data_IF_581935014477
#
_entry.id   IF_581935014477
#
_cell.length_a   1.000
_cell.length_b   1.000
_cell.length_c   1.000
_cell.angle_alpha   90.00
_cell.angle_beta   90.00
_cell.angle_gamma   90.00
#
_symmetry.space_group_name_H-M   'P 1'
#
loop_
_entity.id
_entity.type
_entity.pdbx_description
1 polymer ?
#
# COMPACT_ATOMS: atom_id res chain seq x y z
N UNK A 1 32.31 -38.66 59.67
CA UNK A 1 31.86 -37.32 60.34
C UNK A 1 30.79 -36.66 58.99
N UNK A 2 29.78 -36.93 58.52
CA UNK A 2 28.60 -36.50 59.49
C UNK A 2 28.24 -34.88 59.76
N UNK A 3 27.26 -34.33 58.56
CA UNK A 3 26.33 -33.39 58.81
C UNK A 3 25.60 -32.97 57.41
N UNK A 4 24.98 -33.13 56.60
CA UNK A 4 23.40 -33.74 56.80
C UNK A 4 23.04 -32.13 56.78
N UNK A 5 22.55 -31.43 55.67
CA UNK A 5 20.95 -30.54 56.06
C UNK A 5 20.11 -30.98 54.58
N UNK A 6 19.39 -32.02 53.90
CA UNK A 6 17.90 -31.71 54.28
C UNK A 6 17.10 -30.80 53.93
N UNK A 7 16.39 -30.46 52.44
CA UNK A 7 15.17 -31.49 52.45
C UNK A 7 14.10 -30.31 52.43
N UNK A 8 13.48 -29.62 51.10
CA UNK A 8 12.52 -30.73 50.58
C UNK A 8 12.24 -30.77 49.38
N UNK A 9 11.74 -31.81 48.75
CA UNK A 9 11.42 -32.23 47.46
C UNK A 9 9.85 -32.99 47.90
N UNK A 10 8.83 -32.69 47.47
CA UNK A 10 7.41 -33.43 46.75
C UNK A 10 5.99 -32.54 47.96
N UNK A 11 5.66 -31.79 47.31
CA UNK A 11 3.78 -32.43 46.41
C UNK A 11 3.81 -32.04 44.81
N UNK A 12 4.28 -33.57 44.34
CA UNK A 12 3.14 -34.43 43.82
C UNK A 12 2.05 -33.95 43.33
N UNK A 13 2.01 -34.20 42.10
CA UNK A 13 1.27 -34.78 41.02
C UNK A 13 -0.52 -35.07 41.29
N UNK A 14 -0.94 -34.16 41.46
CA UNK A 14 -2.78 -34.27 40.81
C UNK A 14 -3.06 -33.12 41.02
N UNK A 15 -3.73 -32.76 39.58
CA UNK A 15 -4.60 -33.36 38.97
C UNK A 15 -4.59 -33.58 37.30
N UNK A 16 -4.67 -34.83 36.86
CA UNK A 16 -4.74 -35.11 35.45
C UNK A 16 -6.26 -36.05 35.82
N UNK A 17 -7.08 -35.46 34.87
CA UNK A 17 -8.93 -36.33 34.85
C UNK A 17 -9.63 -36.16 35.77
N UNK A 18 -10.74 -35.69 35.54
CA UNK A 18 -12.27 -35.94 35.20
C UNK A 18 -13.11 -34.88 34.90
N UNK A 19 -14.41 -35.24 34.61
CA UNK A 19 -15.18 -36.20 32.92
C UNK A 19 -15.89 -34.82 32.53
N UNK A 20 -15.84 -35.41 31.16
CA UNK A 20 -17.16 -35.61 30.50
C UNK A 20 -19.11 -35.51 30.86
N UNK A 21 -19.38 -34.77 30.95
CA UNK A 21 -20.78 -34.91 31.72
C UNK A 21 -21.41 -34.08 30.32
N UNK A 22 -22.30 -35.02 29.30
CA UNK A 22 -23.38 -35.23 28.70
C UNK A 22 -24.66 -34.44 29.80
N UNK A 23 -25.13 -33.98 29.21
CA UNK A 23 -26.68 -33.74 29.82
C UNK A 23 -28.10 -33.62 28.81
N UNK A 24 -28.47 -34.27 28.41
CA UNK A 24 -29.67 -34.16 27.02
C UNK A 24 -30.99 -33.72 28.18
N UNK A 25 -31.46 -32.40 27.46
CA UNK A 25 -32.91 -32.70 27.54
C UNK A 25 -33.92 -31.61 27.54
N UNK A 26 -35.07 -30.95 27.09
CA UNK A 26 -35.97 -30.84 25.59
C UNK A 26 -36.43 -29.52 25.90
N UNK A 27 -36.48 -29.67 24.15
CA UNK A 27 -37.62 -28.77 23.59
C UNK A 27 -37.88 -27.32 24.29
N UNK A 28 -38.23 -26.17 23.38
CA UNK A 28 -39.32 -25.09 23.27
C UNK A 28 -38.93 -24.57 21.88
N UNK A 29 -39.90 -24.90 20.90
CA UNK A 29 -39.85 -24.29 19.12
C UNK A 29 -40.34 -23.03 19.44
N UNK A 30 -40.48 -21.89 19.04
CA UNK A 30 -41.13 -20.86 18.63
C UNK A 30 -40.19 -20.26 17.01
N UNK A 31 -41.22 -20.15 16.06
CA UNK A 31 -40.77 -19.55 14.90
C UNK A 31 -41.04 -18.59 14.39
N UNK A 32 -40.89 -17.60 13.22
CA UNK A 32 -41.30 -16.98 12.49
C UNK A 32 -40.32 -15.60 12.82
N UNK A 33 -39.28 -14.74 12.26
CA UNK A 33 -39.46 -14.95 10.58
C UNK A 33 -38.49 -14.23 9.96
N UNK A 34 -38.51 -14.22 8.65
CA UNK A 34 -36.98 -13.53 7.99
C UNK A 34 -37.24 -11.80 7.11
N UNK A 35 -36.18 -10.93 7.85
CA UNK A 35 -36.13 -9.97 6.91
C UNK A 35 -35.26 -9.96 5.61
N UNK A 36 -36.70 -9.37 5.05
CA UNK A 36 -36.48 -9.29 3.14
C UNK A 36 -35.58 -8.37 3.08
N UNK A 37 -34.32 -8.53 2.03
CA UNK A 37 -33.73 -7.50 1.07
C UNK A 37 -34.75 -6.56 0.59
N UNK A 38 -33.70 -5.12 0.85
CA UNK A 38 -34.76 -4.07 0.05
C UNK A 38 -34.25 -3.80 -1.38
N UNK A 39 -34.86 -4.12 -2.15
CA UNK A 39 -35.01 -3.98 -3.82
C UNK A 39 -34.89 -2.53 -4.50
N UNK A 40 -33.91 -2.28 -5.50
CA UNK A 40 -33.08 -1.16 -5.89
C UNK A 40 -34.74 -0.29 -6.70
N UNK A 41 -34.64 0.95 -6.73
CA UNK A 41 -35.82 1.71 -7.26
C UNK A 41 -35.12 2.55 -8.23
N UNK A 42 -35.46 2.05 -9.10
CA UNK A 42 -35.81 3.06 -10.23
C UNK A 42 -36.61 4.27 -10.35
N UNK A 43 -36.11 5.62 -10.48
CA UNK A 43 -37.26 6.57 -10.69
C UNK A 43 -37.14 6.94 -11.64
N UNK A 44 -38.21 6.89 -12.76
CA UNK A 44 -38.42 7.22 -14.00
C UNK A 44 -39.04 8.28 -13.88
N UNK A 45 -38.37 9.86 -14.49
CA UNK A 45 -38.97 11.33 -14.81
C UNK A 45 -39.94 11.50 -16.01
N UNK A 46 -40.98 11.38 -15.74
CA UNK A 46 -42.21 11.79 -16.69
C UNK A 46 -42.83 13.54 -16.25
N UNK A 47 -42.46 14.01 -17.13
CA UNK A 47 -43.20 15.26 -17.30
C UNK A 47 -44.53 15.52 -17.33
N UNK A 48 -45.62 16.58 -16.97
CA UNK A 48 -46.83 17.40 -17.17
C UNK A 48 -46.88 18.41 -16.37
N UNK A 49 -46.42 19.92 -17.12
CA UNK A 49 -46.89 21.25 -17.04
C UNK A 49 -48.21 21.60 -16.06
N UNK A 50 -47.51 22.15 -15.19
CA UNK A 50 -48.54 23.78 -14.49
C UNK A 50 -50.02 23.82 -14.63
N UNK A 51 -50.57 24.39 -13.73
CA UNK A 51 -50.64 25.67 -13.24
C UNK A 51 -51.68 25.98 -11.97
N UNK A 52 -50.79 26.42 -10.65
CA UNK A 52 -51.49 27.81 -9.79
C UNK A 52 -50.64 28.24 -9.03
N UNK A 53 -50.53 29.40 -9.38
CA UNK A 53 -49.98 30.27 -8.32
C UNK A 53 -50.63 30.89 -7.49
N UNK A 54 -50.42 30.73 -6.33
CA UNK A 54 -50.79 31.94 -5.68
C UNK A 54 -49.88 31.72 -3.93
N UNK A 55 -49.43 32.69 -3.52
CA UNK A 55 -48.48 33.17 -1.94
C UNK A 55 -46.98 32.88 -1.97
N UNK A 56 -46.23 33.20 -2.27
CA UNK A 56 -45.35 33.53 -2.15
C UNK A 56 -44.66 34.83 -1.43
N UNK A 57 -44.53 33.98 0.07
CA UNK A 57 -43.22 34.51 1.11
C UNK A 57 -42.46 33.98 2.28
N UNK A 58 -41.53 33.71 1.87
CA UNK A 58 -40.26 33.36 2.57
C UNK A 58 -40.31 32.08 4.01
N UNK A 59 -39.78 31.09 3.43
CA UNK A 59 -39.24 30.56 4.33
C UNK A 59 -38.33 29.96 3.65
N UNK A 60 -36.87 30.09 3.36
CA UNK A 60 -36.17 29.64 2.63
C UNK A 60 -35.22 28.10 4.07
N UNK A 61 -35.44 27.50 3.16
CA UNK A 61 -34.93 25.59 3.74
C UNK A 61 -33.39 26.46 3.45
N UNK A 62 -32.40 26.11 4.04
CA UNK A 62 -30.93 26.29 3.74
C UNK A 62 -30.26 25.21 3.24
N UNK A 63 -30.55 25.51 1.70
CA UNK A 63 -30.07 24.29 0.94
C UNK A 63 -29.07 23.32 1.94
N UNK A 64 -28.58 22.46 1.66
CA UNK A 64 -27.72 21.66 1.90
C UNK A 64 -26.13 21.91 1.28
N UNK A 65 -25.42 22.31 2.70
CA UNK A 65 -24.23 22.84 2.10
C UNK A 65 -23.52 21.85 1.32
N UNK A 66 -22.99 22.75 -0.24
CA UNK A 66 -22.64 22.23 -1.09
C UNK A 66 -20.76 21.51 0.19
N UNK A 67 -20.49 20.49 0.53
CA UNK A 67 -19.20 19.96 0.91
C UNK A 67 -18.61 20.59 -0.26
N UNK A 68 -17.61 21.13 -0.04
CA UNK A 68 -16.05 21.31 -1.05
C UNK A 68 -15.85 20.05 -1.08
N UNK A 69 -15.98 19.24 -2.15
CA UNK A 69 -15.23 18.22 -2.07
C UNK A 69 -13.94 18.26 -1.85
N UNK A 70 -13.64 17.28 -0.61
CA UNK A 70 -12.20 17.39 -0.03
C UNK A 70 -10.97 17.43 -1.32
N UNK A 71 -10.16 18.24 -1.06
CA UNK A 71 -9.05 18.07 -2.28
C UNK A 71 -8.49 16.92 -2.02
N UNK A 72 -8.46 16.45 -3.53
CA UNK A 72 -8.00 14.65 -3.45
C UNK A 72 -6.47 14.63 -2.87
N UNK A 73 -6.98 13.63 -2.02
CA UNK A 73 -5.47 12.70 -1.85
C UNK A 73 -4.58 13.11 -3.12
N UNK A 74 -3.14 13.45 -2.91
CA UNK A 74 -1.80 13.66 -3.82
C UNK A 74 -0.87 12.55 -3.33
N UNK A 75 -1.07 11.75 -4.60
CA UNK A 75 0.33 11.45 -4.59
C UNK A 75 1.27 11.78 -5.90
N UNK A 76 2.61 11.35 -5.53
CA UNK A 76 3.71 11.61 -6.38
C UNK A 76 4.31 10.52 -6.14
N UNK A 77 4.36 9.99 -7.63
CA UNK A 77 4.90 8.70 -7.46
C UNK A 77 6.50 9.11 -8.40
N UNK A 78 7.41 8.33 -8.19
CA UNK A 78 9.09 8.63 -8.87
C UNK A 78 9.78 7.16 -8.93
N UNK A 79 11.07 7.42 -9.61
CA UNK A 79 11.82 5.86 -10.17
C UNK A 79 13.02 6.20 -9.62
N UNK A 80 13.72 6.66 -8.61
CA UNK A 80 15.00 6.57 -8.94
C UNK A 80 16.11 5.88 -9.27
N UNK A 81 15.66 4.66 -9.97
CA UNK A 81 16.28 3.37 -10.42
C UNK A 81 15.23 2.90 -12.11
N UNK A 82 15.26 3.95 -12.42
CA UNK A 82 14.33 3.64 -13.56
C UNK A 82 14.35 2.90 -14.60
N UNK A 83 15.58 2.08 -14.90
CA UNK A 83 15.21 0.66 -15.82
C UNK A 83 15.90 -0.37 -15.13
N UNK A 84 15.13 -0.24 -14.23
CA UNK A 84 15.16 -1.71 -12.82
C UNK A 84 13.58 -2.84 -13.52
N UNK A 85 14.30 -3.78 -14.15
CA UNK A 85 12.96 -4.66 -14.61
C UNK A 85 12.91 -5.88 -14.52
N UNK A 86 12.31 -6.76 -14.70
CA UNK A 86 11.93 -8.23 -14.12
C UNK A 86 11.92 -8.98 -15.56
N UNK A 87 12.70 -10.72 -14.98
CA UNK A 87 13.31 -10.76 -16.19
C UNK A 87 12.57 -11.47 -17.11
N UNK A 88 10.84 -12.06 -16.37
CA UNK A 88 9.62 -12.74 -17.44
C UNK A 88 9.18 -11.38 -18.42
N UNK A 89 9.32 -10.23 -18.00
CA UNK A 89 9.10 -8.93 -18.72
C UNK A 89 9.94 -8.99 -19.71
N UNK A 90 11.02 -8.60 -18.92
CA UNK A 90 12.14 -8.63 -20.73
C UNK A 90 12.52 -9.46 -21.69
N UNK A 91 12.15 -11.06 -20.96
CA UNK A 91 12.23 -12.10 -22.24
C UNK A 91 10.64 -12.01 -23.07
N UNK A 92 9.80 -11.72 -22.07
CA UNK A 92 8.63 -11.92 -23.42
C UNK A 92 9.00 -11.00 -24.39
N UNK A 93 9.97 -9.96 -24.45
CA UNK A 93 9.95 -8.53 -25.57
C UNK A 93 11.31 -9.06 -26.47
N UNK A 94 11.95 -9.05 -25.59
CA UNK A 94 13.60 -9.69 -26.05
C UNK A 94 14.19 -10.91 -26.34
N UNK A 95 13.41 -11.91 -26.05
CA UNK A 95 13.52 -13.19 -25.71
C UNK A 95 15.24 -13.31 -24.93
N UNK A 96 15.53 -12.27 -24.32
CA UNK A 96 16.38 -12.15 -23.12
C UNK A 96 16.24 -12.34 -21.49
N UNK A 97 16.74 -12.83 -21.10
CA UNK A 97 17.09 -12.82 -19.16
C UNK A 97 17.75 -11.72 -18.81
N UNK A 98 16.90 -10.48 -18.30
CA UNK A 98 17.91 -9.61 -17.69
C UNK A 98 17.21 -8.76 -16.62
N UNK A 99 17.82 -8.07 -15.81
CA UNK A 99 17.37 -7.49 -14.81
C UNK A 99 17.04 -5.75 -15.20
N UNK A 100 17.58 -5.31 -15.74
CA UNK A 100 17.75 -4.32 -16.26
C UNK A 100 17.35 -4.19 -17.71
N UNK A 101 16.45 -3.03 -18.34
CA UNK A 101 15.81 -2.45 -20.03
C UNK A 101 15.57 -1.39 -20.17
N UNK A 102 16.06 -0.46 -20.67
CA UNK A 102 15.55 0.92 -21.44
C UNK A 102 14.17 1.27 -21.53
N UNK A 103 13.55 0.07 -21.74
CA UNK A 103 12.25 0.46 -21.99
C UNK A 103 11.15 -0.19 -21.34
N UNK A 104 11.64 -1.43 -20.81
CA UNK A 104 10.57 -2.58 -20.28
C UNK A 104 10.80 -2.81 -19.00
N UNK A 105 10.83 -2.06 -18.36
CA UNK A 105 11.15 -1.80 -16.35
C UNK A 105 10.17 -1.61 -15.98
N UNK A 106 10.08 -0.96 -14.01
CA UNK A 106 9.61 -0.33 -13.63
C UNK A 106 8.28 0.84 -14.14
N UNK A 107 9.30 1.47 -15.34
CA UNK A 107 8.56 2.64 -15.06
C UNK A 107 7.89 2.29 -16.30
N UNK A 108 8.48 1.80 -17.58
CA UNK A 108 6.58 1.47 -18.10
C UNK A 108 5.46 1.11 -17.18
N UNK A 109 5.71 0.58 -16.42
CA UNK A 109 3.96 0.01 -15.30
C UNK A 109 3.54 1.87 -15.06
N UNK A 110 3.78 2.72 -15.44
CA UNK A 110 3.50 3.86 -14.62
C UNK A 110 2.16 4.31 -14.62
N UNK A 111 1.37 4.03 -16.51
CA UNK A 111 0.14 3.93 -16.51
C UNK A 111 -0.95 2.91 -15.88
N UNK A 112 -0.65 2.01 -15.52
CA UNK A 112 -1.02 0.77 -14.35
C UNK A 112 -1.06 1.59 -13.38
N UNK A 113 -0.39 2.39 -13.07
CA UNK A 113 0.05 2.21 -11.28
C UNK A 113 -0.58 3.97 -10.76
N UNK A 114 -0.96 4.77 -11.73
CA UNK A 114 -1.76 5.83 -12.29
C UNK A 114 -3.57 5.53 -12.19
N UNK A 115 -3.64 4.30 -12.89
CA UNK A 115 -4.87 4.19 -13.45
C UNK A 115 -5.34 3.11 -12.17
N UNK A 116 -4.49 2.50 -11.25
CA UNK A 116 -4.76 2.03 -9.94
C UNK A 116 -5.43 2.45 -9.17
N UNK A 117 -4.61 3.81 -8.87
CA UNK A 117 -4.44 4.84 -7.97
C UNK A 117 -5.77 5.58 -8.33
N UNK A 118 -6.01 6.29 -9.34
CA UNK A 118 -7.14 6.34 -9.67
C UNK A 118 -8.35 6.60 -9.08
N UNK A 119 -8.50 5.04 -9.66
CA UNK A 119 -9.79 4.49 -9.54
C UNK A 119 -9.70 3.57 -7.73
N UNK A 120 -8.91 4.13 -6.79
CA UNK A 120 -9.19 4.56 -5.77
C UNK A 120 -9.08 5.66 -4.78
N UNK A 121 -9.48 6.27 -5.94
CA UNK A 121 -9.66 8.03 -5.44
C UNK A 121 -8.19 8.67 -4.86
N UNK A 122 -7.40 8.49 -5.32
CA UNK A 122 -5.86 9.26 -5.47
C UNK A 122 -5.39 9.83 -7.00
N UNK A 123 -5.27 11.18 -6.45
CA UNK A 123 -4.78 11.96 -7.33
C UNK A 123 -3.49 11.94 -7.63
N UNK A 124 -2.70 10.97 -9.15
CA UNK A 124 -1.53 10.60 -8.53
C UNK A 124 -0.57 11.55 -9.93
N UNK A 125 0.19 12.04 -9.72
CA UNK A 125 1.24 12.56 -10.76
C UNK A 125 2.55 11.78 -10.40
N UNK A 126 2.93 11.27 -11.52
CA UNK A 126 4.33 10.81 -12.03
C UNK A 126 5.45 12.03 -12.34
N UNK A 127 6.71 11.74 -11.32
CA UNK A 127 7.80 12.91 -11.71
C UNK A 127 8.58 11.55 -12.95
N UNK A 128 8.79 12.13 -14.11
CA UNK A 128 9.03 11.29 -15.60
C UNK A 128 10.42 11.86 -15.67
N UNK A 129 11.45 11.34 -14.57
CA UNK A 129 13.00 11.88 -14.95
C UNK A 129 13.80 10.54 -14.88
N UNK A 130 14.27 10.17 -16.38
CA UNK A 130 15.13 8.72 -16.63
C UNK A 130 16.26 9.09 -15.70
N UNK A 131 16.76 8.30 -14.67
CA UNK A 131 17.46 8.83 -14.16
C UNK A 131 18.91 7.60 -14.70
N UNK A 132 18.25 6.79 -14.79
CA UNK A 132 19.39 5.79 -15.48
C UNK A 132 20.11 6.57 -16.77
N UNK A 133 19.33 7.26 -17.73
CA UNK A 133 20.03 7.81 -19.10
C UNK A 133 20.58 9.36 -18.64
N UNK A 134 20.12 9.51 -17.73
CA UNK A 134 20.83 10.93 -17.39
C UNK A 134 22.16 10.91 -16.75
N UNK A 135 22.25 9.26 -15.82
CA UNK A 135 23.50 8.89 -15.27
C UNK A 135 24.52 8.88 -16.59
N UNK A 136 24.16 8.29 -17.18
CA UNK A 136 24.50 7.67 -18.49
C UNK A 136 25.31 9.24 -19.28
N UNK A 137 24.92 10.03 -19.85
CA UNK A 137 24.79 11.39 -20.06
C UNK A 137 26.18 11.80 -19.65
N UNK A 138 25.99 11.94 -17.84
CA UNK A 138 26.75 12.43 -16.95
C UNK A 138 28.00 12.20 -16.75
N UNK A 139 27.92 10.54 -16.83
CA UNK A 139 29.33 9.74 -17.21
C UNK A 139 29.16 8.94 -15.40
N UNK A 140 28.27 9.03 -14.51
CA UNK A 140 28.14 8.76 -13.52
C UNK A 140 27.36 7.08 -13.12
N UNK A 141 28.21 6.79 -11.78
CA UNK A 141 27.66 5.24 -11.57
C UNK A 141 26.61 5.08 -10.67
N UNK A 142 25.82 4.37 -11.01
CA UNK A 142 24.24 3.74 -10.72
C UNK A 142 24.45 4.07 -9.04
N UNK A 143 25.59 4.45 -8.06
CA UNK A 143 25.75 4.45 -7.08
C UNK A 143 24.87 6.04 -6.70
N UNK A 144 25.27 6.85 -7.93
CA UNK A 144 24.77 8.18 -7.81
C UNK A 144 23.20 8.67 -8.31
N UNK A 145 22.52 7.16 -7.87
CA UNK A 145 20.91 7.79 -8.52
C UNK A 145 20.04 8.53 -7.86
N UNK A 146 20.65 8.79 -6.53
CA UNK A 146 19.53 9.27 -5.40
C UNK A 146 20.38 10.42 -5.60
N UNK A 147 21.45 10.75 -5.61
CA UNK A 147 22.11 12.46 -6.34
C UNK A 147 21.61 13.15 -7.38
N UNK A 148 21.64 12.38 -8.20
CA UNK A 148 20.96 12.65 -9.84
C UNK A 148 19.73 13.01 -9.67
N UNK A 149 18.84 12.34 -8.74
CA UNK A 149 17.20 11.93 -8.37
C UNK A 149 16.93 13.59 -7.72
N UNK A 150 17.74 14.03 -6.69
CA UNK A 150 17.40 14.80 -6.06
C UNK A 150 16.99 16.36 -6.10
N UNK A 151 17.69 17.00 -7.10
CA UNK A 151 17.72 17.96 -7.77
C UNK A 151 16.32 18.19 -8.51
N UNK A 152 16.37 17.35 -8.91
CA UNK A 152 14.89 17.19 -9.83
C UNK A 152 13.72 17.18 -9.20
N UNK A 153 13.72 16.05 -8.19
CA UNK A 153 12.89 16.23 -6.80
C UNK A 153 12.29 17.04 -5.65
N UNK A 154 13.80 17.83 -5.73
CA UNK A 154 13.21 18.96 -4.85
C UNK A 154 12.62 20.30 -5.81
N UNK A 155 12.90 20.32 -6.72
CA UNK A 155 12.60 21.47 -7.50
C UNK A 155 11.00 21.11 -7.95
N UNK A 156 10.85 20.05 -7.75
CA UNK A 156 9.36 19.86 -7.94
C UNK A 156 8.32 19.84 -6.70
N UNK A 157 8.88 19.60 -5.74
CA UNK A 157 8.41 19.89 -5.02
C UNK A 157 8.16 21.39 -3.78
N UNK A 158 8.73 22.33 -4.57
CA UNK A 158 8.85 23.76 -4.54
C UNK A 158 7.56 24.40 -4.77
N UNK A 159 7.04 23.99 -5.99
CA UNK A 159 5.76 24.48 -6.09
C UNK A 159 4.69 23.33 -6.02
N UNK A 160 4.90 22.31 -5.72
CA UNK A 160 3.59 20.90 -5.58
C UNK A 160 3.65 20.37 -4.48
N UNK A 161 2.31 20.46 -3.63
CA UNK A 161 2.46 19.55 -2.28
C UNK A 161 2.10 18.19 -2.73
N UNK A 162 2.42 17.12 -2.07
CA UNK A 162 1.43 16.15 -1.77
C UNK A 162 1.02 15.33 -0.69
N UNK A 163 0.58 14.29 -0.10
CA UNK A 163 -0.14 13.98 0.71
C UNK A 163 0.83 12.81 0.91
N UNK A 164 1.57 11.90 -0.06
CA UNK A 164 2.41 11.15 -0.39
C UNK A 164 3.24 10.88 -1.06
N UNK A 165 4.30 10.82 -0.63
CA UNK A 165 5.08 10.81 -2.40
C UNK A 165 6.01 9.08 -2.13
N UNK A 166 5.77 7.94 -3.46
CA UNK A 166 6.88 7.25 -3.28
C UNK A 166 7.76 6.98 -4.01
N UNK A 167 8.87 6.58 -3.70
CA UNK A 167 9.63 5.66 -4.94
C UNK A 167 9.60 4.50 -5.23
N UNK A 168 9.23 4.10 -6.25
CA UNK A 168 8.74 2.44 -6.69
C UNK A 168 10.12 2.00 -7.33
N UNK A 169 10.18 0.78 -6.58
CA UNK A 169 11.08 -0.16 -6.95
C UNK A 169 10.73 -1.50 -6.89
N UNK A 170 12.27 -2.26 -7.70
CA UNK A 170 11.68 -3.66 -7.86
C UNK A 170 13.12 -3.92 -7.01
N UNK A 171 12.33 -5.18 -6.10
CA UNK A 171 13.55 -6.05 -4.64
C UNK A 171 14.69 -7.07 -5.86
N UNK A 172 15.88 -7.48 -5.66
CA UNK A 172 16.80 -7.64 -5.84
C UNK A 172 16.82 -9.46 -5.85
N UNK A 173 15.43 -10.13 -5.02
CA UNK A 173 15.65 -11.36 -4.75
C UNK A 173 14.68 -12.11 -5.38
N UNK A 174 14.72 -13.95 -5.48
CA UNK A 174 13.59 -14.55 -6.64
C UNK A 174 12.53 -14.41 -6.39
N UNK A 175 12.08 -14.81 -7.54
CA UNK A 175 10.36 -14.96 -7.39
C UNK A 175 9.70 -16.13 -6.10
N UNK A 176 10.79 -17.04 -5.62
CA UNK A 176 10.37 -18.04 -4.34
C UNK A 176 10.13 -16.75 -3.18
N UNK A 177 11.02 -15.97 -3.07
CA UNK A 177 11.08 -15.34 -2.11
C UNK A 177 10.09 -13.92 -2.02
N UNK A 178 9.40 -13.47 -3.28
CA UNK A 178 9.21 -12.55 -3.42
C UNK A 178 7.69 -12.48 -4.08
N UNK A 179 7.14 -13.58 -3.69
CA UNK A 179 5.76 -14.38 -4.43
C UNK A 179 4.82 -15.07 -3.20
N UNK A 180 3.54 -14.53 -3.18
CA UNK A 180 2.77 -15.25 -2.11
C UNK A 180 1.18 -15.62 -3.05
N UNK A 181 0.88 -16.51 -3.05
CA UNK A 181 -0.85 -16.61 -2.96
C UNK A 181 -1.84 -16.75 -2.47
N UNK A 182 -2.74 -15.94 -2.83
CA UNK A 182 -3.88 -15.72 -1.53
C UNK A 182 -5.05 -16.04 -3.06
N UNK A 183 -5.97 -16.49 -2.40
CA UNK A 183 -7.43 -17.02 -2.89
C UNK A 183 -7.38 -17.52 -4.66
N UNK A 184 -6.19 -17.80 -4.76
CA UNK A 184 -5.87 -18.66 -6.34
C UNK A 184 -5.29 -17.94 -6.82
N UNK A 185 -4.98 -16.66 -6.54
CA UNK A 185 -3.84 -15.71 -7.14
C UNK A 185 -2.31 -15.13 -6.88
N UNK A 186 -1.57 -15.25 -7.20
CA UNK A 186 -0.14 -15.10 -7.09
C UNK A 186 0.33 -13.47 -6.96
N UNK A 187 0.69 -12.84 -5.74
CA UNK A 187 0.94 -11.54 -5.65
C UNK A 187 2.29 -11.61 -5.32
N UNK A 188 3.03 -10.35 -6.26
CA UNK A 188 3.79 -10.03 -5.71
C UNK A 188 3.78 -9.38 -4.71
N UNK A 189 5.18 -9.69 -3.60
CA UNK A 189 5.45 -9.16 -1.86
C UNK A 189 6.16 -7.66 -2.29
N UNK A 190 5.73 -7.20 -1.35
CA UNK A 190 5.76 -6.01 -0.87
C UNK A 190 7.03 -5.42 0.23
N UNK A 191 8.21 -4.92 -0.31
CA UNK A 191 8.68 -4.49 1.02
C UNK A 191 9.18 -2.97 0.84
N UNK A 192 8.89 -2.28 2.70
CA UNK A 192 8.82 -1.03 2.08
C UNK A 192 10.33 -0.86 2.88
N UNK A 193 11.18 0.40 2.20
CA UNK A 193 12.11 0.68 2.28
C UNK A 193 12.35 2.34 3.88
N UNK A 194 13.10 2.34 4.61
CA UNK A 194 12.92 4.01 4.91
C UNK A 194 14.42 4.11 5.15
N UNK A 195 15.05 4.76 4.89
CA UNK A 195 16.32 5.46 5.39
C UNK A 195 16.58 6.00 6.77
N UNK A 196 17.40 5.42 7.87
CA UNK A 196 17.20 6.11 8.94
C UNK A 196 18.18 7.14 9.23
N UNK A 197 19.09 7.81 8.51
CA UNK A 197 19.50 8.44 8.56
C UNK A 197 19.81 10.52 8.72
N UNK A 198 18.69 10.48 8.35
CA UNK A 198 18.34 11.80 8.89
C UNK A 198 16.97 12.08 10.00
N UNK A 199 17.08 13.36 10.15
CA UNK A 199 16.21 13.32 11.38
C UNK A 199 14.89 13.45 11.25
N UNK A 200 14.04 13.01 10.25
CA UNK A 200 13.20 13.03 10.13
C UNK A 200 12.09 11.82 9.97
N UNK A 201 13.41 10.75 9.61
CA UNK A 201 13.01 9.66 9.23
C UNK A 201 11.58 8.26 10.15
N UNK A 202 12.06 8.80 11.24
CA UNK A 202 10.52 8.37 12.55
C UNK A 202 8.96 8.72 11.91
N UNK A 203 9.01 9.29 11.32
CA UNK A 203 7.97 10.21 10.35
C UNK A 203 7.72 9.11 9.65
N UNK A 204 8.79 8.90 8.52
CA UNK A 204 8.46 7.92 7.23
C UNK A 204 8.60 6.46 7.59
N UNK A 205 8.98 6.52 8.38
CA UNK A 205 8.88 5.29 9.85
C UNK A 205 6.92 4.75 9.90
N UNK A 206 6.66 5.78 10.62
CA UNK A 206 5.18 5.60 10.82
C UNK A 206 4.42 5.44 9.42
N UNK A 207 4.52 6.16 8.60
CA UNK A 207 3.85 6.25 7.60
C UNK A 207 4.02 4.79 6.77
N UNK A 208 5.35 4.41 6.70
CA UNK A 208 5.57 3.08 6.21
C UNK A 208 5.26 2.06 6.76
N UNK A 209 5.11 2.09 8.13
CA UNK A 209 3.90 0.89 8.96
C UNK A 209 2.71 0.82 9.13
N UNK A 210 1.96 2.39 8.55
CA UNK A 210 0.71 2.02 8.65
C UNK A 210 0.38 1.83 7.34
N UNK A 211 1.14 1.95 6.46
CA UNK A 211 0.50 1.04 5.15
C UNK A 211 0.87 -0.36 5.01
N UNK A 212 2.16 -0.70 5.62
CA UNK A 212 2.39 -2.04 5.81
C UNK A 212 1.17 -2.90 6.34
N UNK A 213 0.70 -2.29 7.15
CA UNK A 213 -0.42 -2.80 8.25
C UNK A 213 -1.49 -3.43 7.44
N UNK A 214 -1.88 -2.14 6.82
CA UNK A 214 -3.10 -2.01 5.37
C UNK A 214 -2.90 -3.07 4.71
N UNK A 215 -1.79 -2.80 4.26
CA UNK A 215 -1.40 -4.26 3.29
C UNK A 215 -1.84 -5.57 2.75
N UNK A 216 -1.32 -5.58 4.87
CA UNK A 216 -1.25 -6.96 5.26
C UNK A 216 -3.03 -7.28 5.95
N UNK A 217 -4.17 -6.51 5.46
CA UNK A 217 -5.06 -6.37 5.86
C UNK A 217 -5.68 -6.59 5.08
N UNK A 218 -5.51 -6.17 3.80
CA UNK A 218 -6.15 -6.54 2.30
C UNK A 218 -5.66 -8.12 1.74
N UNK A 219 -3.95 -8.16 1.62
CA UNK A 219 -3.91 -9.34 1.71
C UNK A 219 -3.08 -9.86 2.63
N UNK A 220 -3.33 -10.89 2.92
CA UNK A 220 -2.21 -11.42 4.30
C UNK A 220 -0.71 -11.66 3.65
N UNK A 221 -0.49 -10.89 4.46
CA UNK A 221 1.43 -11.45 4.26
C UNK A 221 1.63 -10.78 2.82
N UNK A 222 1.08 -10.06 2.30
CA UNK A 222 1.87 -9.50 1.00
C UNK A 222 3.05 -8.63 1.66
N UNK A 223 2.76 -7.82 2.41
CA UNK A 223 3.89 -7.19 3.13
C UNK A 223 4.94 -7.76 3.64
N UNK A 224 6.28 -7.56 3.56
CA UNK A 224 7.34 -7.75 4.20
C UNK A 224 7.78 -7.33 5.28
N UNK A 225 6.95 -6.18 5.60
CA UNK A 225 7.02 -5.28 6.71
C UNK A 225 8.28 -3.87 6.18
N UNK A 226 8.45 -3.28 7.22
CA UNK A 226 9.53 -1.99 6.43
C UNK A 226 10.38 -2.48 7.40
N UNK A 227 11.86 -2.35 6.32
CA UNK A 227 12.81 -2.16 6.29
C UNK A 227 13.64 -0.67 6.73
N UNK A 228 14.33 -0.75 7.68
CA UNK A 228 15.26 0.36 7.94
C UNK A 228 16.40 0.08 7.62
N UNK A 229 17.83 0.98 6.95
CA UNK A 229 18.15 1.03 6.43
C UNK A 229 19.49 2.29 7.11
N UNK A 230 20.55 2.06 7.01
CA UNK A 230 21.48 2.81 8.20
C UNK A 230 23.14 1.87 8.00
N UNK A 231 24.01 2.88 7.96
CA UNK A 231 25.70 2.56 7.92
C UNK A 231 25.94 2.22 6.63
N UNK A 232 27.16 1.55 6.58
CA UNK A 232 27.76 1.44 5.25
C UNK A 232 27.63 0.65 4.09
N UNK A 233 27.47 1.16 2.98
CA UNK A 233 26.85 0.09 1.80
C UNK A 233 25.61 0.82 1.46
N UNK A 234 25.29 1.30 2.17
CA UNK A 234 23.45 1.94 1.19
C UNK A 234 23.51 3.60 1.93
N UNK A 235 22.79 4.28 1.25
CA UNK A 235 22.30 5.62 0.61
C UNK A 235 21.98 6.20 2.00
N UNK A 236 21.20 5.85 2.84
CA UNK A 236 20.99 5.86 4.23
C UNK A 236 19.60 7.16 4.43
N UNK A 237 19.33 7.67 3.47
CA UNK A 237 18.50 8.50 3.67
C UNK A 237 17.43 8.61 2.47
N UNK A 238 17.66 7.82 1.00
CA UNK A 238 16.53 7.82 -0.16
C UNK A 238 16.09 9.23 -0.69
N UNK A 239 16.74 10.37 0.03
CA UNK A 239 15.91 11.66 -0.56
C UNK A 239 14.66 11.28 0.27
N UNK A 240 14.37 10.83 1.43
CA UNK A 240 13.30 10.62 2.12
C UNK A 240 13.29 11.96 3.13
N UNK A 241 14.41 12.39 3.22
CA UNK A 241 14.45 14.20 3.91
C UNK A 241 13.73 15.36 3.73
N UNK A 242 13.47 14.93 2.20
CA UNK A 242 12.78 15.81 1.66
C UNK A 242 11.15 16.20 2.16
N UNK A 243 10.48 15.22 2.33
CA UNK A 243 9.27 14.99 3.11
C UNK A 243 9.29 14.35 4.31
N UNK A 244 8.25 14.27 4.70
CA UNK A 244 7.73 13.58 6.21
C UNK A 244 7.32 12.17 5.92
N UNK A 245 6.28 12.45 4.56
CA UNK A 245 5.23 10.97 3.87
C UNK A 245 6.26 10.98 2.75
N UNK A 246 7.42 10.50 2.36
CA UNK A 246 8.12 9.58 1.59
C UNK A 246 8.86 8.35 2.04
N UNK A 247 7.90 7.31 1.25
CA UNK A 247 8.86 5.93 0.86
C UNK A 247 9.13 5.70 0.21
N UNK A 248 10.38 4.54 0.51
CA UNK A 248 10.61 3.31 -1.49
C UNK A 248 9.53 2.11 -0.96
N UNK A 249 8.91 1.80 -2.17
CA UNK A 249 7.99 0.92 -2.04
C UNK A 249 8.64 0.05 -3.01
N UNK A 250 8.87 -1.36 -2.67
CA UNK A 250 9.65 -2.46 -3.67
C UNK A 250 8.81 -3.65 -3.87
N UNK A 251 8.21 -3.67 -4.93
CA UNK A 251 7.01 -4.27 -5.75
C UNK A 251 7.91 -5.45 -6.25
N UNK A 252 7.84 -6.90 -5.50
CA UNK A 252 8.46 -7.99 -5.88
C UNK A 252 9.32 -7.99 -6.28
N UNK A 253 10.27 -9.27 -6.70
CA UNK A 253 11.40 -9.33 -6.68
C UNK A 253 11.95 -9.86 -8.63
N UNK A 254 13.06 -9.92 -8.82
CA UNK A 254 13.57 -10.09 -10.47
C UNK A 254 12.85 -11.35 -10.85
N UNK A 255 11.99 -11.63 -10.38
CA UNK A 255 11.81 -12.97 -11.64
C UNK A 255 10.06 -13.44 -11.36
N UNK A 256 9.32 -11.59 -11.05
CA UNK A 256 8.10 -11.82 -11.10
C UNK A 256 7.36 -11.73 -12.01
N UNK A 257 6.11 -11.47 -12.48
CA UNK A 257 5.10 -11.41 -13.55
C UNK A 257 4.96 -10.51 -13.78
N UNK A 258 4.51 -9.65 -14.87
CA UNK A 258 3.79 -8.53 -15.26
C UNK A 258 2.31 -8.91 -13.95
N UNK A 259 1.77 -10.17 -14.30
CA UNK A 259 0.18 -10.24 -13.71
C UNK A 259 0.50 -9.98 -12.10
N UNK A 260 1.43 -10.92 -11.82
CA UNK A 260 1.95 -10.54 -10.22
C UNK A 260 1.93 -9.26 -9.33
N UNK A 261 2.36 -8.05 -10.53
CA UNK A 261 2.92 -7.09 -10.38
C UNK A 261 1.34 -6.29 -10.50
N UNK A 262 1.24 -6.42 -11.78
CA UNK A 262 0.07 -5.14 -12.02
C UNK A 262 -1.07 -5.70 -10.73
N UNK A 263 -1.77 -6.90 -10.39
CA UNK A 263 -2.29 -6.91 -8.81
C UNK A 263 -1.62 -6.61 -8.00
N UNK A 264 -0.36 -6.66 -7.79
CA UNK A 264 -0.11 -5.86 -6.46
C UNK A 264 0.02 -4.36 -6.14
N UNK A 265 -0.03 -3.70 -7.57
CA UNK A 265 -0.17 -2.16 -7.75
C UNK A 265 -1.70 -1.58 -7.41
N UNK A 266 -2.32 -2.87 -8.03
CA UNK A 266 -3.94 -2.68 -7.41
C UNK A 266 -3.82 -2.81 -5.63
N UNK A 267 -3.49 -3.52 -5.20
CA UNK A 267 -3.54 -4.01 -4.07
C UNK A 267 -3.28 -2.39 -3.05
N UNK A 268 -1.76 -2.03 -3.53
CA UNK A 268 -1.26 -0.61 -3.03
C UNK A 268 -2.10 0.40 -2.86
N UNK A 269 -2.55 0.58 -4.40
CA UNK A 269 -3.78 1.86 -4.33
C UNK A 269 -5.09 1.94 -3.10
N UNK A 270 -5.30 0.38 -3.44
CA UNK A 270 -6.64 0.58 -1.96
C UNK A 270 -5.60 0.67 -0.97
N UNK A 271 -4.77 0.35 -0.33
CA UNK A 271 -3.71 0.30 0.72
C UNK A 271 -3.60 2.02 0.89
N UNK A 272 -2.99 2.81 -0.04
CA UNK A 272 -2.94 3.91 0.01
C UNK A 272 -4.57 4.62 0.81
N UNK A 273 -5.10 4.35 -0.24
CA UNK A 273 -7.04 5.08 0.00
C UNK A 273 -7.55 4.76 1.51
N UNK A 274 -7.42 3.29 1.80
CA UNK A 274 -7.62 2.71 2.72
C UNK A 274 -6.57 3.22 4.09
N UNK A 275 -5.67 3.59 3.79
CA UNK A 275 -4.72 4.29 5.17
C UNK A 275 -4.64 5.11 5.40
N UNK A 276 -5.17 6.36 4.56
CA UNK A 276 -5.06 8.15 4.92
C UNK A 276 -5.94 8.49 4.54
N UNK A 277 -7.04 8.03 3.49
CA UNK A 277 -7.80 9.25 3.31
C UNK A 277 -9.08 8.31 3.84
N UNK A 278 -9.42 7.39 4.36
CA UNK A 278 -10.84 7.49 5.13
C UNK A 278 -10.55 7.52 6.52
N UNK A 279 -9.46 8.16 7.19
CA UNK A 279 -9.40 8.28 8.26
C UNK A 279 -10.09 10.00 8.77
N UNK A 280 -10.93 10.20 7.99
CA UNK A 280 -11.70 11.57 8.45
C UNK A 280 -13.31 11.11 9.04
N UNK A 281 -13.60 9.83 9.60
CA UNK A 281 -14.70 9.70 10.12
C UNK A 281 -14.41 8.66 11.72
N UNK A 282 -13.39 8.93 12.67
CA UNK A 282 -13.68 8.42 13.76
C UNK A 282 -13.77 9.76 14.47
#
# INVERSE_FOLDING_TARGET
>A
MLKKLQWSFGILLFFFVLPVIAGQLPFNKQASTPIKQSEDKQVVFAATNLAEQSVLEQTKEPEPDQALDPDPFKVLVLFTHTHEAYEPMVKAVSGKVATSHETVNIMSLKDKIVNHFNVNGLKTDVLDVDIMKKLQEEGKGYHESYNVMRPYLSKHLETNNYDLIVDLHRDSLKHDLTTISYNGENYAKIAIVVGAEHANYRWNTAYAESLSSTLNAIVPKISKGVISKSGDGVDGRYNQDLAKQMMIIEIGGIGNTEEEVNRTIAVIGKAISKAFVNDSTK
#
